data_IF_044580652010
#
_entry.id   IF_044580652010
#
_cell.length_a   1.000
_cell.length_b   1.000
_cell.length_c   1.000
_cell.angle_alpha   90.00
_cell.angle_beta   90.00
_cell.angle_gamma   90.00
#
_symmetry.space_group_name_H-M   'P 1'
#
loop_
_entity.id
_entity.type
_entity.pdbx_description
1 polymer ?
#
# COMPACT_ATOMS: atom_id res chain seq x y z
N UNK A 1 -15.27 45.43 -37.78
CA UNK A 1 -15.16 44.81 -36.82
C UNK A 1 -14.67 43.41 -36.77
N UNK A 2 -14.11 43.83 -35.58
CA UNK A 2 -12.85 43.20 -35.23
C UNK A 2 -12.96 42.49 -33.80
N UNK A 3 -13.54 41.35 -33.63
CA UNK A 3 -13.23 40.64 -32.33
C UNK A 3 -12.41 39.70 -32.47
N UNK A 4 -11.30 39.61 -31.86
CA UNK A 4 -10.42 37.95 -31.43
C UNK A 4 -9.57 38.46 -30.17
N UNK A 5 -9.30 37.57 -29.55
CA UNK A 5 -8.42 37.52 -28.20
C UNK A 5 -8.57 38.46 -27.20
N UNK A 6 -9.71 38.18 -26.31
CA UNK A 6 -9.18 36.68 -25.53
C UNK A 6 -8.49 36.72 -24.77
N UNK A 7 -8.64 37.75 -23.64
CA UNK A 7 -7.95 37.41 -22.08
C UNK A 7 -6.86 36.82 -22.29
N UNK A 8 -6.11 37.75 -22.23
CA UNK A 8 -5.05 37.77 -20.89
C UNK A 8 -5.17 38.23 -19.50
N UNK A 9 -5.14 37.12 -18.93
CA UNK A 9 -4.51 37.87 -17.44
C UNK A 9 -6.35 37.30 -17.02
N UNK A 10 -6.19 35.81 -15.92
CA UNK A 10 -6.47 35.23 -14.74
C UNK A 10 -5.32 34.64 -14.35
N UNK A 11 -4.81 35.28 -13.16
CA UNK A 11 -3.92 35.19 -12.23
C UNK A 11 -3.84 33.43 -11.66
N UNK A 12 -2.94 32.17 -11.90
CA UNK A 12 -3.24 31.20 -11.59
C UNK A 12 -2.48 31.29 -9.54
N UNK A 13 -3.81 31.69 -8.64
CA UNK A 13 -3.88 31.22 -7.37
C UNK A 13 -4.08 30.18 -7.42
N UNK A 14 -3.68 28.90 -7.34
CA UNK A 14 -3.71 27.87 -6.61
C UNK A 14 -3.17 27.40 -6.00
N UNK A 15 -3.43 27.25 -4.43
CA UNK A 15 -2.91 27.25 -3.17
C UNK A 15 -2.06 25.87 -3.07
N UNK A 16 -1.00 26.12 -2.92
CA UNK A 16 -0.02 25.07 -2.57
C UNK A 16 -0.73 23.76 -1.01
N UNK A 17 -1.38 22.92 -1.41
CA UNK A 17 -1.60 22.32 -0.43
C UNK A 17 -1.90 20.66 -0.43
N UNK A 18 -0.78 20.24 -0.85
CA UNK A 18 -0.49 18.75 -0.50
C UNK A 18 0.70 18.05 -0.55
N UNK A 19 1.58 18.66 -0.36
CA UNK A 19 2.71 18.91 0.21
C UNK A 19 3.35 19.42 1.36
N UNK A 20 2.41 20.80 2.09
CA UNK A 20 2.06 20.92 3.17
C UNK A 20 0.91 21.38 3.85
N UNK A 21 0.32 20.22 4.03
CA UNK A 21 -1.15 20.02 4.63
C UNK A 21 -1.12 19.14 5.37
N UNK A 22 -0.47 18.39 6.23
CA UNK A 22 -0.03 18.66 7.25
C UNK A 22 0.86 18.93 8.79
N UNK A 23 1.11 20.50 8.49
CA UNK A 23 1.64 21.43 9.53
C UNK A 23 0.65 22.32 9.86
N UNK A 24 -1.07 21.72 10.16
CA UNK A 24 -1.56 22.68 11.37
C UNK A 24 -1.32 22.52 12.39
N UNK A 25 -0.70 23.18 13.34
CA UNK A 25 -0.30 23.63 14.58
C UNK A 25 -0.47 22.48 15.73
N UNK A 26 0.62 21.79 15.80
CA UNK A 26 0.76 21.52 17.50
C UNK A 26 2.07 22.01 18.03
N UNK A 27 2.13 23.17 17.86
CA UNK A 27 3.51 24.03 19.19
C UNK A 27 3.71 22.16 20.56
N UNK A 28 4.45 21.37 20.67
CA UNK A 28 5.03 21.21 21.54
C UNK A 28 3.78 20.28 22.41
N UNK A 29 4.15 18.61 21.89
CA UNK A 29 4.35 17.73 22.73
C UNK A 29 5.15 16.36 21.89
N UNK A 30 6.38 16.12 22.13
CA UNK A 30 6.86 14.68 21.93
C UNK A 30 6.11 14.04 22.09
N UNK A 31 4.82 13.76 22.40
CA UNK A 31 4.16 12.68 23.37
C UNK A 31 4.16 11.65 22.22
N UNK A 32 3.99 10.39 22.75
CA UNK A 32 3.69 9.10 22.52
C UNK A 32 2.65 9.41 21.68
N UNK A 33 2.39 9.65 20.80
CA UNK A 33 1.20 8.75 19.83
C UNK A 33 1.38 7.56 20.29
N UNK A 34 0.35 6.83 20.81
CA UNK A 34 0.41 5.33 20.67
C UNK A 34 -0.58 5.44 19.48
N UNK A 35 -0.20 4.14 18.85
CA UNK A 35 -0.93 3.60 17.66
C UNK A 35 -2.78 3.83 18.03
N UNK A 36 -3.38 3.94 17.42
CA UNK A 36 -4.71 4.49 17.70
C UNK A 36 -5.82 3.24 18.30
N UNK A 37 -5.98 3.13 19.23
CA UNK A 37 -6.70 1.90 19.76
C UNK A 37 -7.75 1.45 18.89
N UNK A 38 -8.11 0.08 18.48
CA UNK A 38 -9.58 0.00 18.24
C UNK A 38 -10.72 0.06 18.66
N UNK A 39 -11.46 0.93 18.67
CA UNK A 39 -12.66 1.17 19.15
C UNK A 39 -14.12 0.59 18.77
N UNK A 40 -14.29 -0.01 17.99
CA UNK A 40 -15.32 -0.89 16.85
C UNK A 40 -14.94 -1.37 16.27
N UNK A 41 -15.01 -2.85 16.25
CA UNK A 41 -15.17 -4.15 15.52
C UNK A 41 -16.34 -3.84 14.13
N UNK A 42 -15.69 -2.35 13.63
CA UNK A 42 -16.57 -2.38 12.08
C UNK A 42 -15.24 -2.18 10.96
N UNK A 43 -15.84 -2.14 10.19
CA UNK A 43 -14.87 -2.54 8.67
C UNK A 43 -13.97 -0.80 8.87
N UNK A 44 -14.34 0.35 9.05
CA UNK A 44 -13.57 1.12 8.55
C UNK A 44 -13.31 1.65 9.94
N UNK A 45 -13.52 1.02 11.02
CA UNK A 45 -12.38 1.09 12.37
C UNK A 45 -11.46 0.54 12.23
N UNK A 46 -11.10 -0.73 11.81
CA UNK A 46 -9.90 -1.39 11.67
C UNK A 46 -9.63 -1.15 10.52
N UNK A 47 -9.63 -1.01 9.31
CA UNK A 47 -9.38 0.23 8.21
C UNK A 47 -8.22 1.29 8.94
N UNK A 48 -8.97 2.11 9.56
CA UNK A 48 -8.10 3.43 10.36
C UNK A 48 -7.25 3.09 11.27
N UNK A 49 -7.57 2.14 11.91
CA UNK A 49 -6.23 1.79 12.88
C UNK A 49 -5.36 1.51 11.98
N UNK A 50 -5.95 0.37 11.18
CA UNK A 50 -4.19 0.22 10.09
C UNK A 50 -3.67 1.07 9.44
N UNK A 51 -4.26 2.09 9.22
CA UNK A 51 -3.79 3.09 8.21
C UNK A 51 -3.16 4.18 9.28
N UNK A 52 -3.00 3.99 10.64
CA UNK A 52 -2.41 4.54 11.35
C UNK A 52 -0.66 3.92 11.12
N UNK A 53 -0.60 3.31 10.82
CA UNK A 53 0.85 2.74 10.49
C UNK A 53 1.58 2.99 9.44
N UNK A 54 1.26 3.78 8.39
CA UNK A 54 1.46 3.67 6.63
C UNK A 54 2.38 5.07 7.04
N UNK A 55 2.34 5.66 8.10
CA UNK A 55 2.62 7.07 8.51
C UNK A 55 3.67 6.97 8.77
N UNK A 56 4.46 6.33 9.51
CA UNK A 56 6.05 6.09 9.94
C UNK A 56 6.67 6.28 8.51
N UNK A 57 5.86 5.93 7.42
CA UNK A 57 7.22 6.43 6.38
C UNK A 57 6.99 7.62 5.71
N UNK A 58 6.22 8.72 6.73
CA UNK A 58 5.96 10.08 6.35
C UNK A 58 6.82 11.00 7.88
N UNK A 59 7.05 9.88 8.73
CA UNK A 59 7.89 10.52 9.70
C UNK A 59 9.29 11.10 9.39
N UNK A 60 8.85 12.60 9.87
CA UNK A 60 10.31 13.18 9.70
C UNK A 60 11.72 12.89 10.55
N UNK A 61 11.36 12.31 11.63
CA UNK A 61 12.66 11.42 13.20
C UNK A 61 13.16 9.96 12.07
N UNK A 62 13.02 9.56 10.87
CA UNK A 62 12.97 8.46 10.62
C UNK A 62 13.68 8.94 8.87
N UNK A 63 13.31 9.92 8.45
CA UNK A 63 14.51 10.29 7.20
C UNK A 63 16.11 10.71 7.77
N UNK A 64 16.69 10.65 6.68
CA UNK A 64 18.21 11.23 6.65
C UNK A 64 18.24 12.55 6.70
N UNK A 65 19.56 12.45 7.87
CA UNK A 65 19.91 14.32 7.97
C UNK A 65 20.34 14.88 6.60
N UNK A 66 20.89 16.06 6.87
CA UNK A 66 21.27 16.39 5.68
C UNK A 66 22.92 16.02 5.38
N UNK A 67 23.62 14.89 6.72
CA UNK A 67 24.63 14.53 6.20
C UNK A 67 24.45 12.89 6.29
N UNK A 68 23.15 12.83 5.58
CA UNK A 68 22.69 11.15 5.14
C UNK A 68 22.99 9.96 6.44
N UNK A 69 22.46 10.58 7.41
CA UNK A 69 22.63 9.68 8.78
C UNK A 69 21.33 9.22 9.33
N UNK A 70 20.90 8.29 9.87
CA UNK A 70 19.89 7.69 9.59
C UNK A 70 19.64 8.11 11.75
N UNK A 71 18.51 7.88 11.95
CA UNK A 71 18.33 7.94 13.46
C UNK A 71 17.87 6.74 13.96
N UNK A 72 18.68 6.00 14.88
CA UNK A 72 18.46 4.48 15.21
C UNK A 72 17.64 4.79 16.37
N UNK A 73 17.76 5.59 16.91
CA UNK A 73 16.49 5.52 18.10
C UNK A 73 15.22 5.72 17.86
N UNK A 74 14.70 6.65 16.77
CA UNK A 74 13.37 6.80 15.81
C UNK A 74 13.21 6.28 15.77
N UNK A 75 14.02 5.00 15.41
CA UNK A 75 13.77 3.77 14.05
C UNK A 75 13.26 2.35 15.43
N UNK A 76 13.90 2.61 16.69
CA UNK A 76 13.56 1.43 17.87
C UNK A 76 12.18 1.86 18.19
N UNK A 77 12.05 3.31 18.43
CA UNK A 77 10.71 3.66 18.71
C UNK A 77 9.75 3.36 17.54
N UNK A 78 10.06 3.27 16.33
CA UNK A 78 8.84 2.66 15.53
C UNK A 78 8.65 1.69 15.39
N UNK A 79 9.91 0.59 14.88
CA UNK A 79 9.74 -0.56 15.17
C UNK A 79 8.84 -1.33 16.48
N UNK A 80 9.54 -1.01 17.45
CA UNK A 80 8.42 -0.77 18.66
C UNK A 80 7.25 -0.84 19.14
N UNK A 81 6.88 0.40 18.12
CA UNK A 81 5.17 0.82 17.94
C UNK A 81 4.64 -0.04 16.98
N UNK A 82 5.11 -1.07 16.21
CA UNK A 82 4.55 -1.91 15.44
C UNK A 82 4.64 -3.42 15.70
N UNK A 83 4.96 -3.73 17.26
CA UNK A 83 4.95 -5.13 17.78
C UNK A 83 3.51 -6.04 17.85
N UNK A 84 3.71 -7.25 18.37
CA UNK A 84 2.58 -8.13 17.98
C UNK A 84 1.58 -7.81 19.45
N UNK A 85 1.88 -6.66 20.30
CA UNK A 85 0.96 -6.30 21.33
C UNK A 85 0.41 -4.41 20.93
N UNK A 86 0.34 -4.33 19.52
CA UNK A 86 0.16 -3.24 19.53
C UNK A 86 -1.13 -3.20 19.41
N UNK A 87 -2.13 -1.68 19.47
CA UNK A 87 -3.37 -1.51 19.96
C UNK A 87 -4.33 -2.14 19.03
N UNK A 88 -4.35 -1.48 17.74
CA UNK A 88 -4.69 -2.21 16.46
C UNK A 88 -5.16 -3.79 16.52
N UNK A 89 -3.42 -4.45 16.54
CA UNK A 89 -3.52 -6.02 16.39
C UNK A 89 -4.54 -6.86 17.84
N UNK A 90 -4.22 -6.37 18.98
CA UNK A 90 -4.83 -6.54 20.16
C UNK A 90 -6.20 -6.54 20.17
N UNK A 91 -6.44 -5.21 19.87
CA UNK A 91 -8.39 -5.09 19.80
C UNK A 91 -8.96 -5.69 18.46
N UNK A 92 -8.39 -6.25 17.32
CA UNK A 92 -8.90 -6.77 16.05
C UNK A 92 -8.83 -8.47 16.79
N UNK A 93 -7.96 -8.60 17.37
CA UNK A 93 -7.80 -10.51 17.60
C UNK A 93 -9.09 -10.72 19.18
N UNK A 94 -9.96 -9.57 19.72
CA UNK A 94 -10.64 -9.82 19.94
C UNK A 94 -12.32 -9.58 19.47
N UNK A 95 -12.19 -8.93 17.69
CA UNK A 95 -13.52 -9.28 16.91
C UNK A 95 -13.99 -10.14 17.02
N UNK A 96 -15.48 -10.25 16.74
CA UNK A 96 -16.00 -11.87 16.31
C UNK A 96 -15.43 -12.24 14.95
N UNK A 97 -15.16 -13.88 15.10
CA UNK A 97 -14.91 -14.46 13.67
C UNK A 97 -15.50 -13.84 12.45
N UNK A 98 -16.30 -13.76 12.05
CA UNK A 98 -16.94 -12.92 10.66
C UNK A 98 -16.26 -11.77 10.23
N UNK A 99 -16.05 -10.76 11.16
CA UNK A 99 -14.55 -10.16 11.08
C UNK A 99 -13.57 -10.28 10.61
N UNK A 100 -12.90 -11.06 11.67
CA UNK A 100 -11.43 -11.42 11.50
C UNK A 100 -11.14 -12.10 9.81
N UNK A 101 -12.14 -12.76 9.76
CA UNK A 101 -11.82 -13.66 8.86
C UNK A 101 -11.74 -12.67 7.68
N UNK A 102 -12.22 -11.63 7.28
CA UNK A 102 -12.41 -10.32 6.42
C UNK A 102 -11.29 -9.23 6.34
N UNK A 103 -10.42 -9.60 7.28
CA UNK A 103 -9.75 -8.63 7.27
C UNK A 103 -7.50 -9.68 7.67
N UNK A 104 -8.08 -10.95 7.18
CA UNK A 104 -7.12 -11.74 7.01
C UNK A 104 -5.82 -11.02 6.19
N UNK A 105 -5.85 -10.55 4.95
CA UNK A 105 -5.09 -9.78 3.90
C UNK A 105 -4.08 -8.44 4.48
N UNK A 106 -5.13 -7.98 5.35
CA UNK A 106 -4.78 -6.83 6.08
C UNK A 106 -4.24 -7.14 7.31
N UNK A 107 -4.22 -8.03 8.17
CA UNK A 107 -3.20 -8.82 9.09
C UNK A 107 -2.19 -9.23 8.04
N UNK A 108 -1.96 -9.53 7.51
CA UNK A 108 -0.88 -10.25 6.57
C UNK A 108 -0.34 -9.10 5.90
N UNK A 109 -0.96 -7.76 5.15
CA UNK A 109 0.02 -6.70 5.43
C UNK A 109 0.87 -5.93 6.31
N UNK A 110 -0.06 -5.97 7.20
CA UNK A 110 0.78 -5.64 8.33
C UNK A 110 1.98 -6.49 9.29
N UNK A 111 1.95 -7.64 9.41
CA UNK A 111 3.35 -8.70 9.67
C UNK A 111 4.26 -8.47 8.55
N UNK A 112 4.23 -8.12 6.99
CA UNK A 112 4.46 -7.52 6.37
C UNK A 112 5.14 -6.22 6.31
N UNK A 113 4.54 -5.25 6.78
CA UNK A 113 5.08 -3.87 7.26
C UNK A 113 6.06 -3.73 8.10
N UNK A 114 5.54 -4.67 9.20
CA UNK A 114 5.93 -4.75 10.30
C UNK A 114 7.45 -5.39 10.04
N UNK A 115 7.94 -6.40 9.23
CA UNK A 115 9.08 -6.98 9.20
C UNK A 115 10.19 -6.00 8.24
N UNK A 116 9.18 -5.24 7.58
CA UNK A 116 9.54 -4.12 6.63
C UNK A 116 10.57 -3.03 7.13
N UNK A 117 9.69 -2.48 8.50
CA UNK A 117 9.71 -1.44 8.88
C UNK A 117 11.16 -2.05 9.85
N UNK A 118 10.57 -3.04 11.01
CA UNK A 118 11.92 -3.64 11.74
C UNK A 118 13.00 -3.57 10.91
N UNK A 119 13.16 -3.97 10.35
CA UNK A 119 14.44 -3.93 8.81
C UNK A 119 14.96 -2.87 8.52
N UNK A 120 16.53 -2.60 9.65
CA UNK A 120 16.91 -1.44 9.71
C UNK A 120 17.43 -1.42 7.74
N UNK A 121 18.17 -2.36 7.99
CA UNK A 121 18.48 -2.15 6.13
C UNK A 121 17.64 -2.08 5.23
N UNK A 122 16.66 -2.76 5.08
CA UNK A 122 15.28 -2.42 4.50
C UNK A 122 14.78 -1.05 4.50
N UNK A 123 14.65 -0.32 5.60
CA UNK A 123 14.06 0.56 5.73
C UNK A 123 14.82 1.75 5.53
N UNK A 124 16.11 1.85 5.64
CA UNK A 124 17.23 2.53 4.95
C UNK A 124 17.28 2.76 3.65
N UNK A 125 17.08 1.42 3.09
CA UNK A 125 17.33 1.54 1.51
C UNK A 125 16.07 2.15 1.09
N UNK A 126 15.08 2.23 1.78
CA UNK A 126 13.58 2.71 1.38
C UNK A 126 13.35 3.92 1.09
N UNK A 127 13.86 4.36 2.48
CA UNK A 127 13.99 5.78 2.90
C UNK A 127 14.78 6.27 1.80
N UNK A 128 15.91 6.23 1.80
CA UNK A 128 17.80 6.69 0.50
C UNK A 128 16.98 6.69 -0.54
N UNK A 129 15.96 5.94 -1.85
CA UNK A 129 15.38 5.46 -2.37
C UNK A 129 13.83 6.57 -2.94
N UNK A 130 13.90 7.02 -1.84
CA UNK A 130 12.74 7.90 -1.75
C UNK A 130 13.04 8.79 -1.79
N UNK A 131 14.11 9.49 -0.76
CA UNK A 131 14.97 10.33 -1.52
C UNK A 131 15.81 10.95 -2.59
N UNK A 132 15.58 9.75 -3.28
CA UNK A 132 15.96 10.01 -4.73
C UNK A 132 15.05 10.18 -5.77
N UNK A 133 13.89 10.48 -5.22
CA UNK A 133 12.78 10.46 -5.83
C UNK A 133 11.82 11.98 -6.27
N UNK A 134 11.72 12.60 -7.32
CA UNK A 134 10.92 13.58 -6.94
C UNK A 134 9.82 13.69 -7.36
N UNK A 135 8.83 13.64 -5.87
CA UNK A 135 7.14 13.87 -5.79
C UNK A 135 6.52 14.42 -6.92
N UNK A 136 6.88 15.40 -6.96
CA UNK A 136 6.05 16.45 -8.26
C UNK A 136 5.99 15.50 -10.21
N UNK A 137 7.13 14.70 -10.12
CA UNK A 137 7.26 14.31 -11.38
C UNK A 137 6.50 13.17 -10.98
N UNK A 138 6.34 12.24 -9.96
CA UNK A 138 5.81 11.32 -9.42
C UNK A 138 4.42 12.12 -9.69
N UNK A 139 3.97 13.06 -8.92
CA UNK A 139 2.85 13.26 -8.92
C UNK A 139 1.86 13.68 -10.52
N UNK A 140 3.20 14.34 -10.99
CA UNK A 140 2.43 14.62 -12.81
C UNK A 140 2.70 13.49 -13.39
N UNK A 141 3.32 12.36 -13.37
CA UNK A 141 3.00 11.45 -14.50
C UNK A 141 1.62 10.78 -13.80
N UNK A 142 1.46 10.53 -12.42
CA UNK A 142 -0.45 9.97 -11.87
C UNK A 142 -0.77 10.45 -12.67
N UNK A 143 -1.02 11.98 -12.88
CA UNK A 143 -1.92 12.67 -13.16
C UNK A 143 -2.60 12.23 -14.38
N UNK A 144 -1.15 12.73 -15.41
CA UNK A 144 -1.41 12.42 -16.90
C UNK A 144 -1.72 10.68 -17.05
N UNK A 145 -1.27 9.82 -15.97
CA UNK A 145 -1.86 8.24 -16.78
C UNK A 145 -3.32 7.98 -16.02
N UNK A 146 -3.50 8.68 -14.97
CA UNK A 146 -4.75 8.21 -13.78
C UNK A 146 -5.28 9.08 -13.76
N UNK A 147 -5.65 9.97 -14.31
CA UNK A 147 -6.54 11.59 -14.49
C UNK A 147 -6.51 12.00 -12.69
N UNK A 148 -6.71 12.92 -12.29
CA UNK A 148 -6.59 13.64 -11.26
C UNK A 148 -7.42 12.91 -10.35
N UNK A 149 -6.90 12.34 -9.36
CA UNK A 149 -7.25 11.59 -7.98
C UNK A 149 -7.85 12.28 -6.69
N UNK A 150 -8.95 13.31 -7.47
CA UNK A 150 -9.42 14.37 -6.68
C UNK A 150 -10.81 13.96 -6.14
N UNK A 151 -10.38 14.49 -4.62
CA UNK A 151 -11.23 13.33 -2.71
C UNK A 151 -12.67 13.63 -3.54
N UNK A 152 -13.69 13.98 -3.92
CA UNK A 152 -14.70 14.65 -4.42
C UNK A 152 -15.65 13.93 -3.75
N UNK A 153 -15.77 12.93 -4.14
CA UNK A 153 -16.71 11.29 -4.02
C UNK A 153 -15.93 9.80 -3.84
N UNK A 154 -15.33 9.77 -3.43
CA UNK A 154 -14.25 8.37 -3.33
C UNK A 154 -13.83 7.98 -2.19
N UNK A 155 -14.06 7.02 -1.27
CA UNK A 155 -13.68 6.41 0.34
C UNK A 155 -11.83 6.40 -0.14
N UNK A 156 -11.94 7.24 1.07
CA UNK A 156 -10.10 7.33 1.14
C UNK A 156 -9.21 6.24 0.67
N UNK A 157 -9.55 4.88 1.15
CA UNK A 157 -8.78 3.65 0.81
C UNK A 157 -9.10 3.22 -1.14
N UNK A 158 -10.35 4.10 -1.49
CA UNK A 158 -10.08 3.64 -2.91
C UNK A 158 -9.06 4.75 -3.52
N UNK A 159 -9.21 6.15 -3.31
CA UNK A 159 -8.33 7.05 -3.64
C UNK A 159 -6.60 6.23 -3.68
N UNK A 160 -5.99 5.87 -1.99
CA UNK A 160 -4.85 5.00 -1.88
C UNK A 160 -4.25 3.94 -2.68
N UNK A 161 -5.35 3.55 -3.46
CA UNK A 161 -5.20 2.24 -3.79
C UNK A 161 -4.78 2.66 -5.13
N UNK A 162 -5.60 3.36 -5.56
CA UNK A 162 -5.53 3.85 -7.07
C UNK A 162 -4.17 4.78 -7.23
N UNK A 163 -3.97 5.48 -5.91
CA UNK A 163 -2.17 6.14 -5.67
C UNK A 163 -1.29 5.35 -5.93
N UNK A 164 -0.88 4.46 -4.99
CA UNK A 164 -0.21 3.03 -5.02
C UNK A 164 -0.21 2.59 -6.08
N UNK A 165 -1.19 2.15 -6.81
CA UNK A 165 -1.06 1.49 -8.51
C UNK A 165 -0.12 2.90 -9.43
N UNK A 166 -0.58 4.01 -9.10
CA UNK A 166 -0.30 5.30 -9.86
C UNK A 166 1.48 5.39 -9.94
N UNK A 167 1.79 5.32 -8.50
CA UNK A 167 2.95 5.08 -7.75
C UNK A 167 3.98 3.80 -8.68
N UNK A 168 3.83 2.58 -8.69
CA UNK A 168 4.19 1.87 -9.08
C UNK A 168 4.62 2.09 -10.56
N UNK A 169 3.63 2.43 -11.08
CA UNK A 169 3.85 2.92 -12.98
C UNK A 169 4.89 3.95 -13.12
N UNK A 170 4.55 5.12 -11.82
CA UNK A 170 5.21 6.04 -12.25
C UNK A 170 6.91 6.53 -11.35
N UNK A 171 7.12 5.71 -10.67
CA UNK A 171 8.27 5.56 -9.76
C UNK A 171 9.59 5.91 -10.53
N UNK A 172 9.55 5.57 -11.88
CA UNK A 172 10.71 5.89 -12.68
C UNK A 172 10.98 7.32 -13.41
N UNK A 173 10.11 7.90 -13.67
CA UNK A 173 9.70 9.26 -14.04
C UNK A 173 10.20 10.14 -13.04
N UNK A 174 10.08 9.94 -11.57
CA UNK A 174 10.51 10.83 -10.16
C UNK A 174 12.20 10.68 -10.14
N UNK A 175 12.83 9.76 -11.15
CA UNK A 175 14.05 9.24 -10.49
C UNK A 175 14.98 10.12 -10.72
N UNK A 176 16.12 10.53 -9.21
CA UNK A 176 16.83 11.38 -9.91
C UNK A 176 18.15 11.33 -10.78
N UNK A 177 18.66 11.68 -11.75
CA UNK A 177 19.79 10.89 -12.60
C UNK A 177 21.18 10.85 -11.80
N UNK A 178 21.00 11.30 -10.53
CA UNK A 178 22.34 11.23 -9.01
C UNK A 178 22.26 10.17 -8.17
N UNK A 179 20.74 9.42 -8.47
CA UNK A 179 20.45 8.06 -7.67
C UNK A 179 21.49 7.34 -7.24
N UNK A 180 22.30 6.84 -6.13
CA UNK A 180 23.41 5.92 -5.69
C UNK A 180 23.11 4.68 -6.16
N UNK A 181 21.45 4.16 -6.37
CA UNK A 181 21.14 3.02 -6.39
C UNK A 181 20.65 2.50 -7.66
N UNK A 182 21.31 1.18 -7.99
CA UNK A 182 20.47 0.77 -9.36
C UNK A 182 19.18 0.53 -9.60
N UNK A 183 18.74 0.54 -10.94
CA UNK A 183 17.21 0.71 -11.12
C UNK A 183 16.57 -0.94 -10.47
N UNK A 184 17.38 -2.10 -10.16
CA UNK A 184 16.78 -3.33 -9.97
C UNK A 184 17.00 -2.75 -8.71
N UNK A 185 17.73 -2.60 -8.02
CA UNK A 185 17.60 -2.18 -6.34
C UNK A 185 16.27 -1.43 -6.08
N UNK A 186 16.51 -0.09 -6.82
CA UNK A 186 15.38 0.87 -6.58
C UNK A 186 13.96 0.15 -6.97
N UNK A 187 13.99 -0.68 -8.00
CA UNK A 187 12.67 -1.60 -8.43
C UNK A 187 12.19 -2.80 -7.30
N UNK A 188 13.25 -2.97 -7.12
CA UNK A 188 12.74 -4.39 -5.68
C UNK A 188 12.55 -3.54 -4.81
N UNK A 189 12.79 -2.38 -4.13
CA UNK A 189 12.42 -1.68 -3.31
C UNK A 189 11.57 -0.95 -3.01
N UNK A 190 11.01 -0.46 -4.09
CA UNK A 190 9.66 0.49 -4.44
C UNK A 190 8.28 -1.02 -4.51
N UNK A 191 8.64 -2.01 -5.17
CA UNK A 191 8.11 -3.03 -5.54
C UNK A 191 7.51 -3.68 -4.03
N UNK A 192 8.61 -3.96 -2.87
CA UNK A 192 7.89 -4.10 -1.78
C UNK A 192 7.41 -3.24 -0.68
N UNK A 193 7.89 -2.15 -1.07
CA UNK A 193 7.06 -1.17 -0.37
C UNK A 193 5.87 -0.97 -0.67
N UNK A 194 5.34 -0.61 -1.91
CA UNK A 194 4.10 -0.85 -2.43
C UNK A 194 3.40 -1.93 -2.20
N UNK A 195 3.84 -3.37 -2.02
CA UNK A 195 3.45 -4.42 -1.92
C UNK A 195 2.72 -4.52 -0.44
N UNK A 196 3.63 -3.90 0.15
CA UNK A 196 3.22 -4.16 1.32
C UNK A 196 1.92 -3.27 2.27
N UNK A 197 2.19 -1.78 1.25
CA UNK A 197 0.94 -0.99 1.40
C UNK A 197 -0.53 -1.37 1.34
N UNK A 198 -0.56 -2.09 -0.44
CA UNK A 198 -1.50 -2.36 -0.65
C UNK A 198 -1.87 -3.91 -0.09
N UNK A 199 -1.36 -5.11 0.59
CA UNK A 199 -1.85 -5.46 1.38
C UNK A 199 -2.37 -4.71 2.84
N UNK A 200 -1.88 -3.72 3.62
CA UNK A 200 -1.87 -2.69 4.71
C UNK A 200 -3.55 -2.28 4.39
N UNK A 201 -3.55 -1.80 3.22
CA UNK A 201 -5.05 -1.66 2.48
C UNK A 201 -6.14 -1.80 1.98
N UNK A 202 -5.86 -3.29 2.13
CA UNK A 202 -6.97 -4.25 1.54
C UNK A 202 -7.09 -3.60 -0.13
N UNK A 203 -6.31 -3.43 -1.06
CA UNK A 203 -6.17 -2.68 -2.55
C UNK A 203 -6.73 -3.55 -3.18
N UNK A 204 -6.74 -4.72 -3.46
CA UNK A 204 -7.21 -5.53 -4.34
C UNK A 204 -8.38 -6.07 -3.89
N UNK A 205 -8.66 -6.47 -2.74
CA UNK A 205 -10.20 -6.82 -2.48
C UNK A 205 -11.34 -5.78 -2.93
N UNK A 206 -11.01 -4.22 -2.96
CA UNK A 206 -11.61 -3.28 -3.14
C UNK A 206 -11.94 -2.96 -4.42
N UNK A 207 -11.26 -3.53 -5.33
CA UNK A 207 -11.61 -3.77 -6.78
C UNK A 207 -12.15 -5.24 -7.09
N UNK A 208 -12.43 -5.85 -6.07
CA UNK A 208 -13.30 -7.20 -6.24
C UNK A 208 -14.27 -7.70 -6.33
N UNK A 209 -14.69 -6.97 -6.04
CA UNK A 209 -16.64 -6.98 -6.33
C UNK A 209 -17.05 -6.37 -7.75
N UNK A 210 -16.27 -7.00 -8.77
CA UNK A 210 -17.02 -7.17 -10.34
C UNK A 210 -15.92 -8.46 -10.52
N UNK A 211 -17.02 -9.36 -11.02
CA UNK A 211 -16.54 -10.59 -11.62
C UNK A 211 -16.32 -11.76 -11.20
N UNK A 212 -16.54 -11.94 -10.34
CA UNK A 212 -16.58 -14.18 -10.65
C UNK A 212 -17.88 -14.11 -10.43
N UNK A 213 -18.60 -13.75 -11.91
CA UNK A 213 -20.36 -14.73 -12.13
C UNK A 213 -19.18 -15.83 -12.62
N UNK A 214 -19.56 -17.10 -11.58
CA UNK A 214 -19.03 -18.46 -11.98
C UNK A 214 -19.48 -18.68 -13.34
N UNK A 215 -18.50 -18.64 -14.72
CA UNK A 215 -18.77 -19.22 -15.73
C UNK A 215 -18.51 -21.02 -14.82
N UNK A 216 -19.27 -21.67 -14.80
CA UNK A 216 -19.01 -23.01 -14.87
C UNK A 216 -18.78 -23.42 -16.35
N UNK A 217 -17.71 -23.54 -16.66
CA UNK A 217 -17.50 -24.41 -18.03
C UNK A 217 -17.99 -25.69 -17.40
N UNK A 218 -18.45 -26.57 -18.09
CA UNK A 218 -19.24 -27.31 -18.09
C UNK A 218 -18.44 -28.01 -19.31
N UNK A 219 -16.97 -28.59 -19.37
CA UNK A 219 -16.11 -29.06 -20.35
C UNK A 219 -16.29 -30.23 -19.87
N UNK A 220 -17.31 -31.40 -20.53
CA UNK A 220 -17.01 -32.76 -20.10
C UNK A 220 -15.83 -33.64 -20.79
N UNK A 221 -15.15 -34.65 -20.56
CA UNK A 221 -15.01 -36.20 -21.19
C UNK A 221 -13.68 -36.49 -21.20
N UNK A 222 -13.33 -37.31 -20.87
CA UNK A 222 -12.39 -38.45 -21.10
C UNK A 222 -11.44 -38.36 -20.15
N UNK A 223 -11.42 -39.99 -19.29
CA UNK A 223 -11.38 -41.65 -19.98
C UNK A 223 -11.54 -42.21 -18.62
N UNK A 224 -12.66 -43.31 -18.94
CA UNK A 224 -12.84 -43.99 -17.54
C UNK A 224 -11.93 -45.55 -17.84
N UNK A 225 -11.17 -45.83 -17.04
CA UNK A 225 -11.08 -46.87 -16.68
C UNK A 225 -11.70 -48.91 -17.43
N UNK A 226 -10.92 -49.33 -17.49
CA UNK A 226 -10.84 -50.87 -18.57
C UNK A 226 -11.15 -51.26 -17.07
N UNK A 227 -12.50 -52.57 -17.22
CA UNK A 227 -12.52 -53.19 -16.25
C UNK A 227 -12.35 -54.10 -17.00
N UNK A 228 -11.37 -55.35 -16.51
CA UNK A 228 -10.91 -56.69 -17.16
C UNK A 228 -11.56 -57.69 -16.17
N UNK A 229 -12.80 -58.08 -16.61
CA UNK A 229 -13.22 -59.51 -15.75
C UNK A 229 -12.30 -60.99 -16.25
N UNK A 230 -12.60 -61.84 -15.41
CA UNK A 230 -11.56 -63.06 -15.60
C UNK A 230 -12.36 -64.14 -15.46
N UNK A 231 -12.36 -65.17 -16.58
CA UNK A 231 -12.79 -66.36 -16.24
C UNK A 231 -12.51 -67.06 -17.78
N UNK A 232 -12.16 -68.84 -17.82
CA UNK A 232 -11.44 -69.15 -17.18
C UNK A 232 -11.81 -70.47 -17.83
N UNK A 233 -10.47 -71.92 -18.69
CA UNK A 233 -10.32 -73.13 -18.81
C UNK A 233 -10.55 -72.89 -20.41
N UNK A 234 -9.84 -74.33 -20.91
CA UNK A 234 -9.43 -75.90 -20.84
C UNK A 234 -8.62 -75.74 -22.01
N UNK A 235 -7.31 -76.90 -21.31
CA UNK A 235 -6.18 -77.10 -22.44
C UNK A 235 -6.20 -78.76 -23.23
N UNK A 236 -5.65 -78.97 -24.34
CA UNK A 236 -5.88 -80.07 -24.54
C UNK A 236 -5.20 -80.11 -26.62
N UNK A 237 -4.18 -80.99 -26.23
CA UNK A 237 -3.40 -81.52 -27.55
C UNK A 237 -4.04 -81.28 -29.22
#
# INVERSE_FOLDING_TARGET
>A
MSTLSFVKRRAIFYASAFLLSFHAGTTAEVGRQSPPELIECTKEGIADCYTGYDNVFQRRELQMNAEGQFNEEAYRRACSALDETSSCYVGFTRCPESMRSNFTRREEGYRMFRTFVCNTEALKAAISIKNCTDPEKIRTCIVERHGNLNRTDARFEEILCRWLEGERDCYKNGLSSVCPWSLEEIKASVARSLNTLELLHDCRSTYGTGAIASTSTDGGRGDAVTHGDSESHVPGK
#
